data_IF_324011501104
#
_entry.id   IF_324011501104
#
_cell.length_a   1.000
_cell.length_b   1.000
_cell.length_c   1.000
_cell.angle_alpha   90.00
_cell.angle_beta   90.00
_cell.angle_gamma   90.00
#
_symmetry.space_group_name_H-M   'P 1'
#
loop_
_entity.id
_entity.type
_entity.pdbx_description
1 polymer ?
#
# COMPACT_ATOMS: atom_id res chain seq x y z
N UNK A 1 8.06 16.81 16.10
CA UNK A 1 6.95 15.63 16.48
C UNK A 1 5.76 15.81 15.21
N UNK A 2 6.20 14.62 14.72
CA UNK A 2 5.10 14.45 13.92
C UNK A 2 3.70 14.58 14.37
N UNK A 3 2.66 15.46 13.51
CA UNK A 3 1.68 15.53 14.22
C UNK A 3 0.93 13.99 13.49
N UNK A 4 0.31 13.13 14.53
CA UNK A 4 -0.06 11.74 14.13
C UNK A 4 -1.25 11.91 13.71
N UNK A 5 -1.60 11.28 12.32
CA UNK A 5 -2.81 11.62 10.95
C UNK A 5 -4.06 10.99 12.37
N UNK A 6 -5.45 11.50 11.52
CA UNK A 6 -6.04 10.77 12.16
C UNK A 6 -7.07 9.33 11.39
N UNK A 7 -6.06 9.10 10.49
CA UNK A 7 -5.86 8.00 9.22
C UNK A 7 -5.80 6.54 10.02
N UNK A 8 -6.67 5.71 10.15
CA UNK A 8 -5.68 4.33 9.97
C UNK A 8 -5.46 3.44 8.79
N UNK A 9 -4.96 2.68 8.90
CA UNK A 9 -4.32 1.94 7.64
C UNK A 9 -4.85 0.15 7.11
N UNK A 10 -5.45 0.40 5.99
CA UNK A 10 -5.19 -1.48 5.81
C UNK A 10 -4.36 -1.77 4.77
N UNK A 11 -3.89 -2.65 5.11
CA UNK A 11 -3.02 -3.44 4.14
C UNK A 11 -4.15 -4.71 3.77
N UNK A 12 -4.29 -4.77 2.40
CA UNK A 12 -4.79 -5.80 1.70
C UNK A 12 -4.37 -6.67 1.54
N UNK A 13 -4.16 -7.59 1.86
CA UNK A 13 -3.07 -8.71 1.18
C UNK A 13 -3.03 -9.95 0.80
N UNK A 14 -4.65 -10.24 1.00
CA UNK A 14 -5.65 -11.62 0.49
C UNK A 14 -5.45 -11.52 -0.98
N UNK A 15 -6.29 -12.46 -1.21
CA UNK A 15 -6.39 -13.09 -3.10
C UNK A 15 -5.14 -14.68 -3.55
N UNK A 16 -6.08 -15.14 -4.05
CA UNK A 16 -5.19 -16.40 -4.51
C UNK A 16 -4.12 -16.81 -4.98
N UNK A 17 -3.34 -15.53 -5.75
CA UNK A 17 -2.07 -15.09 -6.39
C UNK A 17 -2.20 -16.25 -7.73
N UNK A 18 -3.56 -16.82 -8.20
CA UNK A 18 -3.18 -18.09 -9.05
C UNK A 18 -2.20 -17.77 -10.38
N UNK A 19 -2.45 -16.33 -10.60
CA UNK A 19 -1.30 -15.68 -11.62
C UNK A 19 -0.23 -16.28 -11.56
N UNK A 20 0.41 -16.10 -10.87
CA UNK A 20 2.00 -16.44 -9.97
C UNK A 20 2.10 -18.00 -9.74
N UNK A 21 1.31 -18.90 -10.09
CA UNK A 21 1.17 -20.29 -9.66
C UNK A 21 2.83 -20.75 -10.67
N UNK A 22 3.10 -21.43 -10.13
CA UNK A 22 3.18 -22.60 -8.79
C UNK A 22 4.08 -21.78 -7.80
N UNK A 23 4.47 -20.42 -7.79
CA UNK A 23 5.48 -20.00 -6.92
C UNK A 23 4.88 -19.69 -6.16
N UNK A 24 2.92 -19.22 -6.00
CA UNK A 24 2.20 -18.94 -5.03
C UNK A 24 1.17 -19.88 -4.63
N UNK A 25 1.65 -21.36 -4.61
CA UNK A 25 0.84 -22.45 -4.18
C UNK A 25 1.38 -22.44 -2.66
N UNK A 26 2.42 -22.45 -2.12
CA UNK A 26 2.79 -22.51 -0.64
C UNK A 26 2.69 -21.39 -0.14
N UNK A 27 2.85 -20.54 -0.66
CA UNK A 27 2.92 -18.97 0.31
C UNK A 27 2.31 -17.84 -0.35
N UNK A 28 1.07 -17.07 0.34
CA UNK A 28 0.78 -15.91 -0.39
C UNK A 28 1.31 -14.80 -1.44
N UNK A 29 0.94 -14.27 -2.12
CA UNK A 29 1.70 -12.96 -3.21
C UNK A 29 2.44 -12.16 -2.38
N UNK A 30 1.99 -11.11 -1.05
CA UNK A 30 2.28 -10.48 -0.38
C UNK A 30 3.98 -10.65 0.67
N UNK A 31 3.75 -12.68 0.41
CA UNK A 31 5.08 -12.76 1.77
C UNK A 31 6.45 -12.83 0.25
N UNK A 32 5.97 -13.24 -1.10
CA UNK A 32 7.08 -13.43 -2.03
C UNK A 32 8.09 -12.39 -1.73
N UNK A 33 9.73 -12.74 -1.39
CA UNK A 33 10.71 -11.48 -2.12
C UNK A 33 10.59 -10.73 -2.86
N UNK A 34 10.66 -9.07 -3.34
CA UNK A 34 11.13 -8.21 -3.88
C UNK A 34 12.25 -7.85 -3.47
N UNK A 35 13.55 -8.28 -4.20
CA UNK A 35 14.94 -8.04 -4.00
C UNK A 35 15.07 -8.91 -2.75
N UNK A 36 15.36 -7.97 -1.47
CA UNK A 36 16.19 -8.24 -0.50
C UNK A 36 15.39 -8.58 0.55
N UNK A 37 13.64 -8.32 0.58
CA UNK A 37 12.83 -8.07 1.82
C UNK A 37 11.39 -8.82 1.35
N UNK A 38 10.99 -8.99 1.99
CA UNK A 38 9.25 -9.49 1.69
C UNK A 38 8.53 -8.46 1.22
N UNK A 39 7.42 -9.13 -0.08
CA UNK A 39 6.69 -7.71 -0.86
C UNK A 39 5.75 -6.89 0.50
N UNK A 40 5.18 -7.60 1.46
CA UNK A 40 4.58 -6.87 2.35
C UNK A 40 5.07 -5.59 2.93
N UNK A 41 6.59 -5.53 2.94
CA UNK A 41 6.94 -4.26 3.47
C UNK A 41 7.20 -3.32 2.86
N UNK A 42 6.53 -3.25 1.58
CA UNK A 42 6.61 -2.18 0.76
C UNK A 42 4.96 -1.42 1.31
N UNK A 43 3.96 -1.79 1.09
CA UNK A 43 2.97 -1.49 1.58
C UNK A 43 2.97 -0.90 3.26
N UNK A 44 3.69 -1.72 3.82
CA UNK A 44 3.89 -1.09 5.48
C UNK A 44 4.59 -0.14 5.47
N UNK A 45 5.18 0.14 4.84
CA UNK A 45 6.44 1.65 4.61
C UNK A 45 5.64 2.51 3.79
N UNK A 46 4.73 2.41 2.89
CA UNK A 46 3.54 3.69 2.40
C UNK A 46 2.88 4.12 3.41
N UNK A 47 2.11 3.43 4.13
CA UNK A 47 1.68 3.86 4.96
C UNK A 47 1.84 4.35 6.38
N UNK A 48 3.59 3.69 6.89
CA UNK A 48 4.34 4.54 7.78
C UNK A 48 4.71 6.11 6.94
N UNK A 49 5.30 6.02 6.24
CA UNK A 49 5.54 7.37 5.33
C UNK A 49 4.22 8.39 5.63
N UNK A 50 2.95 8.00 5.26
CA UNK A 50 1.96 8.78 5.39
C UNK A 50 1.88 9.19 7.03
N UNK A 51 2.57 8.10 8.10
CA UNK A 51 2.43 9.09 9.54
C UNK A 51 1.20 7.87 10.08
N UNK A 52 0.53 6.77 9.52
CA UNK A 52 -0.09 5.93 9.97
C UNK A 52 0.23 4.86 10.89
N UNK A 53 0.00 4.72 11.88
CA UNK A 53 0.57 3.80 13.20
C UNK A 53 -0.72 2.62 13.29
N UNK A 54 -1.52 2.52 13.17
CA UNK A 54 -2.72 2.12 13.53
C UNK A 54 -2.79 1.17 12.54
N UNK A 55 -2.57 0.11 11.99
CA UNK A 55 -2.57 -0.82 10.62
C UNK A 55 -3.42 -2.31 10.79
N UNK A 56 -4.42 -2.41 10.23
CA UNK A 56 -4.96 -3.43 9.86
C UNK A 56 -4.23 -4.28 8.63
N UNK A 57 -3.60 -5.43 8.60
CA UNK A 57 -3.36 -6.31 7.76
C UNK A 57 -4.57 -7.45 7.73
N UNK A 58 -5.09 -7.20 6.45
CA UNK A 58 -6.45 -8.51 6.09
C UNK A 58 -5.82 -9.80 5.12
N UNK A 59 -5.32 -11.06 5.32
CA UNK A 59 -5.52 -11.84 4.63
C UNK A 59 -5.90 -12.95 4.35
N UNK A 60 -5.20 -14.11 3.87
CA UNK A 60 -6.41 -15.60 4.06
C UNK A 60 -6.20 -16.05 5.17
N UNK A 61 -6.95 -16.98 5.87
CA UNK A 61 -6.44 -17.77 6.68
C UNK A 61 -4.98 -18.56 7.17
N UNK A 62 -4.77 -18.84 5.52
CA UNK A 62 -2.87 -19.90 5.42
C UNK A 62 -1.71 -18.47 5.75
N UNK A 63 -2.32 -17.67 5.55
CA UNK A 63 -1.15 -16.48 5.55
C UNK A 63 -1.09 -15.07 6.56
N UNK A 64 -2.55 -15.71 7.48
CA UNK A 64 -2.35 -14.96 8.19
C UNK A 64 -1.44 -14.81 9.85
N UNK A 65 -1.02 -15.59 9.92
CA UNK A 65 -0.36 -16.58 10.99
C UNK A 65 1.37 -16.36 10.64
N UNK A 66 1.59 -16.23 9.37
CA UNK A 66 2.63 -15.89 8.46
C UNK A 66 3.39 -14.17 8.80
N UNK A 67 2.25 -13.66 8.50
CA UNK A 67 2.47 -12.25 8.76
C UNK A 67 2.73 -11.99 10.30
N UNK A 68 1.91 -12.38 11.05
CA UNK A 68 1.95 -12.63 12.72
C UNK A 68 2.92 -12.91 12.93
N UNK A 69 3.74 -14.16 12.21
CA UNK A 69 5.51 -14.27 13.07
C UNK A 69 6.22 -13.32 12.17
N UNK A 70 6.24 -12.48 10.96
CA UNK A 70 7.00 -12.02 10.40
C UNK A 70 6.89 -10.37 10.91
N UNK A 71 5.59 -10.00 11.19
CA UNK A 71 5.95 -8.90 11.70
C UNK A 71 5.12 -7.88 13.14
N UNK A 72 5.01 -9.47 13.67
CA UNK A 72 4.12 -9.54 14.92
C UNK A 72 3.17 -8.44 15.59
N UNK A 73 3.32 -7.53 16.54
CA UNK A 73 2.34 -6.83 17.07
C UNK A 73 2.71 -5.14 16.05
N UNK A 74 3.77 -5.31 16.04
CA UNK A 74 4.23 -3.76 15.07
C UNK A 74 4.92 -3.00 16.31
N UNK A 75 5.00 -3.19 17.52
CA UNK A 75 5.72 -2.55 18.89
C UNK A 75 6.81 -2.24 18.06
N UNK A 76 8.37 -3.47 17.60
CA UNK A 76 9.44 -2.97 17.01
C UNK A 76 9.27 -2.30 16.14
N UNK A 77 8.36 -1.58 15.15
CA UNK A 77 8.06 -0.46 14.39
C UNK A 77 7.86 1.15 14.91
N UNK A 78 7.40 0.90 16.53
CA UNK A 78 6.72 1.94 16.88
C UNK A 78 5.30 1.56 15.92
N UNK A 79 4.16 0.36 16.17
CA UNK A 79 3.14 0.83 14.82
C UNK A 79 2.29 -0.20 15.96
N UNK A 80 1.16 -0.23 15.80
CA UNK A 80 -0.14 -1.00 15.81
C UNK A 80 -0.28 -1.86 15.20
N UNK A 81 -0.12 -3.42 15.09
CA UNK A 81 -0.35 -4.08 14.34
C UNK A 81 -1.56 -4.71 14.76
N UNK A 82 -3.07 -5.15 13.56
CA UNK A 82 -4.06 -5.92 14.15
C UNK A 82 -4.11 -6.86 12.94
N UNK A 83 -4.35 -8.20 13.01
CA UNK A 83 -4.79 -9.00 11.74
C UNK A 83 -6.05 -9.65 11.90
N UNK A 84 -6.59 -9.48 10.31
CA UNK A 84 -8.37 -10.30 10.05
C UNK A 84 -8.13 -11.14 9.08
N UNK A 85 -8.73 -12.33 9.30
CA UNK A 85 -8.82 -13.55 8.13
C UNK A 85 -9.81 -12.77 7.18
N UNK A 86 -9.52 -13.10 5.95
CA UNK A 86 -10.44 -12.77 4.68
C UNK A 86 -10.74 -13.62 3.83
N UNK A 87 -11.83 -14.64 4.54
CA UNK A 87 -11.95 -16.03 3.81
C UNK A 87 -12.40 -16.52 2.62
N UNK A 88 -13.26 -15.47 1.96
CA UNK A 88 -13.05 -15.39 0.26
C UNK A 88 -13.13 -13.73 0.22
N UNK A 89 -11.98 -13.46 -0.79
CA UNK A 89 -11.66 -12.45 -1.80
C UNK A 89 -13.41 -12.08 -2.38
N UNK A 90 -14.04 -11.30 -2.21
CA UNK A 90 -15.06 -10.61 -2.78
C UNK A 90 -14.91 -9.34 -3.46
N UNK A 91 -13.77 -9.05 -3.83
CA UNK A 91 -13.35 -7.24 -3.87
C UNK A 91 -12.62 -6.96 -3.05
N UNK A 92 -11.91 -5.42 -3.51
CA UNK A 92 -11.23 -4.68 -2.53
C UNK A 92 -12.13 -3.97 -1.79
N UNK A 93 -13.36 -3.51 -1.97
CA UNK A 93 -13.77 -2.93 -0.77
C UNK A 93 -14.93 -3.49 0.21
N UNK A 94 -14.43 -5.17 -0.03
CA UNK A 94 -14.90 -5.46 1.22
C UNK A 94 -13.98 -5.17 2.10
N UNK A 95 -12.87 -4.95 2.46
CA UNK A 95 -11.82 -4.65 2.86
C UNK A 95 -12.58 -3.77 3.88
N UNK A 96 -13.27 -2.50 3.57
CA UNK A 96 -14.13 -1.70 4.66
C UNK A 96 -15.23 -2.40 5.24
N UNK A 97 -15.28 -3.56 4.77
CA UNK A 97 -17.13 -4.03 5.77
C UNK A 97 -15.96 -5.46 6.66
N UNK A 98 -15.04 -5.50 6.43
CA UNK A 98 -14.53 -6.48 7.32
C UNK A 98 -13.77 -5.56 8.45
N UNK A 99 -13.38 -4.42 7.89
CA UNK A 99 -12.09 -3.60 8.72
C UNK A 99 -13.21 -2.59 9.65
N UNK A 100 -14.38 -2.53 9.52
CA UNK A 100 -15.40 -1.29 10.14
C UNK A 100 -14.99 -1.23 11.77
N UNK A 101 -14.59 -2.36 12.44
CA UNK A 101 -14.53 -2.50 14.31
C UNK A 101 -13.11 -1.53 14.10
N UNK A 102 -12.39 -2.05 13.63
CA UNK A 102 -11.21 -1.59 13.48
C UNK A 102 -11.33 -0.42 13.24
N UNK A 103 -11.48 0.32 12.25
CA UNK A 103 -11.63 1.57 11.80
C UNK A 103 -12.45 2.54 12.43
N UNK A 104 -13.40 1.89 13.06
CA UNK A 104 -14.77 2.89 14.60
C UNK A 104 -15.10 3.94 14.11
N UNK A 105 -15.19 4.42 12.57
CA UNK A 105 -15.24 5.79 12.18
C UNK A 105 -14.35 6.78 11.83
N UNK A 106 -13.46 6.08 11.42
CA UNK A 106 -11.78 7.14 11.66
C UNK A 106 -11.68 7.20 9.94
N UNK A 107 -11.40 7.79 9.78
CA UNK A 107 -10.73 8.35 7.83
C UNK A 107 -9.65 7.12 7.77
N UNK A 108 -9.15 6.70 6.67
CA UNK A 108 -8.27 5.35 6.44
C UNK A 108 -7.90 5.38 5.13
N UNK A 109 -6.58 4.70 5.09
CA UNK A 109 -5.95 4.39 4.35
C UNK A 109 -5.96 3.05 3.85
N UNK A 110 -6.26 2.70 2.62
CA UNK A 110 -5.74 1.52 1.68
C UNK A 110 -4.83 1.42 1.14
N UNK A 111 -4.24 -0.11 1.38
CA UNK A 111 -3.01 -0.01 0.26
C UNK A 111 -2.80 -1.97 -0.30
N UNK A 112 -2.84 -1.81 -1.10
CA UNK A 112 -2.76 -3.28 -1.77
C UNK A 112 -1.65 -3.94 -1.53
N UNK A 113 -1.34 -5.22 -1.23
CA UNK A 113 -0.41 -5.80 -0.57
C UNK A 113 0.65 -6.03 -1.67
N UNK A 114 0.48 -5.75 -2.83
CA UNK A 114 1.45 -6.01 -4.12
C UNK A 114 1.85 -5.36 -4.41
N UNK A 115 1.20 -3.77 -3.96
CA UNK A 115 1.76 -2.82 -4.69
C UNK A 115 3.16 -1.80 -4.21
N UNK A 116 4.06 -1.20 -4.81
CA UNK A 116 5.30 -0.40 -4.55
C UNK A 116 5.40 0.71 -5.05
N UNK A 117 5.64 1.32 -4.02
CA UNK A 117 5.48 3.05 -4.42
C UNK A 117 6.71 3.65 -4.44
N UNK A 118 7.57 4.26 -5.31
CA UNK A 118 8.98 4.56 -4.85
C UNK A 118 8.83 6.08 -5.93
N UNK A 119 9.74 6.98 -5.17
CA UNK A 119 10.13 8.61 -5.90
C UNK A 119 10.18 9.31 -4.57
N UNK A 120 10.73 10.31 -5.10
CA UNK A 120 10.98 11.92 -4.34
C UNK A 120 10.14 12.47 -3.70
N UNK A 121 9.08 12.27 -4.26
CA UNK A 121 7.74 13.43 -3.84
C UNK A 121 6.68 12.50 -3.00
N UNK A 122 6.98 11.21 -3.21
CA UNK A 122 6.26 10.30 -2.54
C UNK A 122 5.77 10.44 -1.09
N UNK A 123 6.86 11.08 -0.06
CA UNK A 123 6.65 11.12 1.22
C UNK A 123 5.57 12.22 1.67
N UNK A 124 5.96 13.47 0.36
CA UNK A 124 5.14 14.99 0.34
C UNK A 124 3.72 14.45 0.17
N UNK A 125 3.51 13.76 -1.43
CA UNK A 125 1.92 13.41 -1.32
C UNK A 125 1.11 12.67 -0.24
N UNK A 126 2.05 11.62 0.06
CA UNK A 126 1.24 10.50 0.85
C UNK A 126 1.22 11.46 2.71
N UNK A 127 1.55 12.35 2.95
CA UNK A 127 1.22 13.04 3.99
C UNK A 127 0.10 14.23 3.88
N UNK A 128 0.37 15.21 2.64
CA UNK A 128 -0.63 15.67 1.67
C UNK A 128 -2.37 15.12 1.67
N UNK A 129 -2.36 13.77 1.64
CA UNK A 129 -3.09 12.78 1.13
C UNK A 129 -3.78 12.29 2.79
N UNK A 130 -2.88 11.89 3.77
CA UNK A 130 -3.10 11.64 5.03
C UNK A 130 -3.76 13.18 6.07
N UNK A 131 -3.42 14.11 5.36
CA UNK A 131 -3.63 15.48 6.35
C UNK A 131 -5.36 15.76 6.35
N UNK A 132 -6.07 15.50 5.27
CA UNK A 132 -7.17 15.55 4.76
C UNK A 132 -7.96 14.26 5.09
N UNK A 133 -9.37 15.24 5.82
CA UNK A 133 -9.90 14.08 6.51
C UNK A 133 -10.92 14.05 5.80
N UNK A 134 -11.42 14.46 4.95
CA UNK A 134 -13.06 14.69 4.10
C UNK A 134 -12.39 14.39 2.40
N UNK A 135 -13.79 13.57 2.14
CA UNK A 135 -13.54 13.22 0.76
C UNK A 135 -12.62 11.92 0.50
N UNK A 136 -12.68 11.74 -0.66
CA UNK A 136 -11.47 10.59 -0.95
C UNK A 136 -10.40 11.34 -2.13
N UNK A 137 -9.12 10.32 -1.51
CA UNK A 137 -7.97 10.64 -2.62
C UNK A 137 -7.52 9.58 -3.08
N UNK A 138 -7.23 9.32 -4.42
CA UNK A 138 -6.96 8.28 -5.08
C UNK A 138 -5.59 8.88 -6.12
N UNK A 139 -4.49 7.73 -6.25
CA UNK A 139 -3.60 8.27 -6.74
C UNK A 139 -3.59 7.52 -8.19
N UNK A 140 -3.21 8.31 -9.43
CA UNK A 140 -2.86 7.63 -10.57
C UNK A 140 -2.19 7.63 -11.18
N UNK A 141 -1.55 6.63 -12.09
CA UNK A 141 -0.53 6.56 -12.70
C UNK A 141 -0.48 6.29 -14.69
N UNK A 142 0.14 6.92 -15.35
CA UNK A 142 0.12 6.64 -16.18
C UNK A 142 0.98 5.08 -17.02
N UNK A 143 0.23 4.31 -17.83
CA UNK A 143 0.58 2.76 -18.15
C UNK A 143 0.24 2.79 -19.45
N UNK A 144 0.71 1.88 -19.73
CA UNK A 144 0.61 1.49 -20.89
C UNK A 144 -0.16 0.22 -21.51
N UNK A 145 -0.89 -0.25 -20.72
CA UNK A 145 -2.01 -1.47 -20.40
C UNK A 145 -2.78 -0.94 -19.89
N UNK A 146 -3.78 -0.14 -19.68
CA UNK A 146 -4.64 0.60 -18.97
C UNK A 146 -6.14 0.07 -19.17
N UNK A 147 -5.99 -0.97 -19.70
CA UNK A 147 -7.12 -1.74 -19.91
C UNK A 147 -7.40 -3.27 -18.54
N UNK A 148 -6.32 -2.88 -17.61
CA UNK A 148 -5.76 -4.10 -16.73
C UNK A 148 -6.40 -3.50 -15.66
N UNK A 149 -6.72 -1.95 -14.92
CA UNK A 149 -7.16 -1.47 -14.09
C UNK A 149 -8.27 -0.33 -14.16
N UNK A 150 -8.70 0.05 -13.16
CA UNK A 150 -9.40 1.14 -12.97
C UNK A 150 -8.84 2.52 -13.64
N UNK A 151 -9.67 2.89 -14.78
CA UNK A 151 -9.16 4.16 -15.26
C UNK A 151 -9.85 5.27 -15.32
N UNK A 152 -9.11 6.42 -15.09
CA UNK A 152 -9.13 8.10 -14.89
C UNK A 152 -9.51 8.58 -16.27
N UNK A 153 -10.63 9.54 -16.56
CA UNK A 153 -10.75 10.24 -17.71
C UNK A 153 -10.83 11.74 -17.09
N UNK A 154 -9.90 12.51 -17.63
CA UNK A 154 -9.91 13.84 -17.25
C UNK A 154 -10.45 15.23 -18.19
N UNK A 155 -10.48 16.00 -17.73
CA UNK A 155 -11.14 17.09 -18.59
C UNK A 155 -9.90 18.13 -18.75
N UNK A 156 -10.01 19.37 -19.86
CA UNK A 156 -8.93 19.97 -19.88
C UNK A 156 -8.17 20.93 -18.68
N UNK A 157 -8.75 20.89 -17.55
CA UNK A 157 -8.35 21.35 -15.83
C UNK A 157 -8.05 20.56 -15.35
N UNK A 158 -7.92 19.01 -16.20
CA UNK A 158 -7.03 17.92 -15.07
C UNK A 158 -8.14 17.56 -14.09
N UNK A 159 -9.03 18.08 -14.16
CA UNK A 159 -10.33 16.97 -13.25
C UNK A 159 -11.25 15.88 -13.89
N UNK A 160 -11.13 14.79 -12.93
CA UNK A 160 -11.61 13.23 -12.97
C UNK A 160 -13.23 13.79 -13.37
N UNK A 161 -13.76 13.34 -14.93
CA UNK A 161 -14.62 13.22 -15.27
C UNK A 161 -15.45 11.68 -14.82
N UNK A 162 -14.32 10.43 -15.21
CA UNK A 162 -14.99 9.60 -14.94
C UNK A 162 -13.95 8.54 -14.33
N UNK A 163 -14.39 7.20 -13.88
CA UNK A 163 -13.22 6.11 -13.49
C UNK A 163 -14.25 4.84 -14.10
N UNK A 164 -13.55 4.21 -14.67
CA UNK A 164 -14.00 3.16 -15.25
C UNK A 164 -13.16 2.01 -14.92
N UNK A 165 -13.90 0.77 -14.78
CA UNK A 165 -13.31 -0.27 -14.19
C UNK A 165 -12.81 -1.48 -15.08
N UNK A 166 -11.39 -1.57 -15.65
CA UNK A 166 -11.21 -2.41 -16.78
C UNK A 166 -11.67 -2.11 -18.18
N UNK A 167 -11.74 -1.03 -18.43
CA UNK A 167 -12.49 -0.62 -19.60
C UNK A 167 -11.91 -1.38 -21.03
N UNK A 168 -12.81 -2.20 -21.83
CA UNK A 168 -12.44 -2.62 -23.27
C UNK A 168 -11.61 -1.32 -24.15
N UNK A 169 -12.32 -0.41 -23.82
CA UNK A 169 -11.40 0.90 -24.47
C UNK A 169 -11.18 1.74 -23.49
N UNK A 170 -10.06 1.69 -23.33
CA UNK A 170 -9.93 3.32 -22.30
C UNK A 170 -9.74 4.45 -22.53
N UNK A 171 -10.21 5.18 -22.03
CA UNK A 171 -10.35 6.67 -22.13
C UNK A 171 -9.32 7.42 -22.12
N UNK A 172 -8.55 7.18 -21.00
CA UNK A 172 -7.13 7.59 -20.84
C UNK A 172 -6.19 6.26 -20.68
N UNK A 173 -4.62 6.89 -20.48
CA UNK A 173 -3.74 5.77 -19.64
C UNK A 173 -3.24 6.37 -18.03
N UNK A 174 -4.02 6.95 -17.89
CA UNK A 174 -3.85 7.33 -16.24
C UNK A 174 -4.81 5.80 -15.59
N UNK A 175 -4.27 4.62 -14.65
CA UNK A 175 -4.57 4.11 -14.31
C UNK A 175 -4.85 4.31 -12.76
N UNK A 176 -5.93 3.86 -12.25
CA UNK A 176 -5.84 3.96 -10.67
C UNK A 176 -4.81 3.56 -9.67
N UNK A 177 -3.94 3.72 -8.91
CA UNK A 177 -3.01 2.61 -8.22
C UNK A 177 -3.58 2.04 -6.94
N UNK A 178 -3.09 0.68 -6.58
CA UNK A 178 -4.06 0.12 -5.29
C UNK A 178 -3.18 1.23 -3.75
N UNK A 179 -3.34 2.39 -3.80
CA UNK A 179 -3.58 3.54 -2.69
C UNK A 179 -4.57 4.31 -3.27
N UNK A 180 -5.02 4.31 -1.80
CA UNK A 180 -6.75 4.93 -1.65
C UNK A 180 -6.55 5.71 -0.15
N UNK A 181 -6.91 7.08 -0.51
CA UNK A 181 -7.35 7.58 1.13
C UNK A 181 -8.64 8.30 1.07
N UNK A 182 -9.27 7.50 2.05
CA UNK A 182 -11.04 7.62 2.41
C UNK A 182 -11.52 8.64 3.94
N UNK A 183 -12.41 9.32 3.84
CA UNK A 183 -13.51 9.70 4.75
C UNK A 183 -14.21 8.91 5.50
N UNK A 184 -14.56 8.78 6.67
CA UNK A 184 -14.83 8.32 7.86
C UNK A 184 -16.62 7.70 6.85
N UNK A 185 -17.02 7.45 5.96
CA UNK A 185 -17.80 7.67 5.17
C UNK A 185 -17.79 6.57 4.59
N UNK A 186 -16.30 6.02 3.90
CA UNK A 186 -16.04 4.98 2.88
C UNK A 186 -17.16 3.33 3.40
N UNK A 187 -17.20 3.32 4.56
CA UNK A 187 -17.65 2.05 5.45
C UNK A 187 -19.23 1.77 5.07
N UNK A 188 -19.70 3.09 5.02
CA UNK A 188 -21.04 3.46 4.28
C UNK A 188 -21.66 3.18 3.44
N UNK A 189 -20.90 3.80 2.45
CA UNK A 189 -20.74 3.84 0.30
C UNK A 189 -20.20 2.34 0.41
N UNK A 190 -19.29 1.24 0.87
CA UNK A 190 -19.05 0.12 0.83
C UNK A 190 -20.59 -0.84 1.05
N UNK A 191 -20.74 -0.84 2.23
CA UNK A 191 -22.48 -1.36 2.69
C UNK A 191 -23.35 -1.07 1.60
N UNK A 192 -23.16 -0.17 0.60
CA UNK A 192 -24.61 -0.04 -0.07
C UNK A 192 -24.60 -0.43 -1.53
N UNK A 193 -22.83 -1.18 -1.89
CA UNK A 193 -22.74 -1.45 -3.02
C UNK A 193 -23.06 -2.71 -3.57
N UNK A 194 -23.30 -3.11 -4.61
CA UNK A 194 -23.51 -4.17 -4.95
C UNK A 194 -22.31 -4.95 -5.82
N UNK A 195 -22.24 -6.13 -5.94
CA UNK A 195 -21.35 -6.65 -6.30
C UNK A 195 -21.47 -6.58 -7.68
N UNK A 196 -20.40 -7.16 -8.56
CA UNK A 196 -20.54 -6.47 -10.32
C UNK A 196 -20.46 -8.20 -10.87
N UNK A 197 -20.43 -7.60 -12.11
CA UNK A 197 -20.50 -8.84 -12.83
C UNK A 197 -19.46 -9.81 -12.97
N UNK A 198 -18.52 -9.83 -12.14
CA UNK A 198 -17.76 -10.73 -11.49
C UNK A 198 -17.36 -11.33 -9.80
N UNK A 199 -18.90 -10.87 -9.22
CA UNK A 199 -19.67 -10.91 -8.14
C UNK A 199 -18.54 -10.14 -7.33
N UNK A 200 -17.94 -9.28 -7.56
CA UNK A 200 -17.12 -8.49 -6.64
C UNK A 200 -17.44 -7.16 -5.87
N UNK A 201 -17.20 -6.59 -4.75
CA UNK A 201 -17.54 -4.93 -4.55
C UNK A 201 -16.19 -4.26 -5.34
N UNK A 202 -16.64 -3.88 -5.84
CA UNK A 202 -15.01 -3.18 -7.18
C UNK A 202 -15.21 -1.18 -5.90
N UNK A 203 -13.62 -1.58 -5.62
CA UNK A 203 -13.34 -0.57 -5.42
C UNK A 203 -13.67 1.19 -6.21
N UNK A 204 -13.45 0.86 -7.69
CA UNK A 204 -14.03 1.59 -8.49
C UNK A 204 -15.24 2.63 -8.51
N UNK A 205 -16.10 1.21 -8.14
CA UNK A 205 -17.75 1.84 -7.26
C UNK A 205 -17.93 2.81 -6.36
N UNK A 206 -17.23 2.23 -5.30
CA UNK A 206 -16.30 4.03 -4.24
C UNK A 206 -16.09 4.63 -4.96
N UNK A 207 -15.45 4.52 -5.74
CA UNK A 207 -14.64 5.92 -6.56
C UNK A 207 -15.62 6.62 -6.74
N UNK A 208 -16.94 6.46 -7.62
CA UNK A 208 -17.69 6.78 -8.20
C UNK A 208 -18.54 7.23 -7.93
N UNK A 209 -18.84 6.73 -6.17
CA UNK A 209 -19.84 7.40 -5.19
C UNK A 209 -19.11 8.84 -4.78
N UNK A 210 -17.93 8.85 -4.98
CA UNK A 210 -17.18 10.65 -4.15
C UNK A 210 -16.91 11.06 -5.64
N UNK A 211 -16.92 10.87 -6.69
CA UNK A 211 -17.03 11.25 -7.72
C UNK A 211 -18.13 12.15 -7.84
N UNK A 212 -18.76 11.46 -7.90
CA UNK A 212 -20.46 11.91 -8.25
C UNK A 212 -20.74 13.01 -7.24
N UNK A 213 -20.70 12.64 -6.19
CA UNK A 213 -20.64 13.52 -4.98
C UNK A 213 -19.94 14.98 -4.90
N UNK A 214 -19.08 15.30 -5.84
CA UNK A 214 -17.60 16.33 -6.06
C UNK A 214 -16.87 16.08 -4.65
N UNK A 215 -16.31 14.79 -4.24
CA UNK A 215 -15.74 14.73 -3.40
C UNK A 215 -14.68 14.07 -3.39
N UNK A 216 -14.27 13.47 -4.56
CA UNK A 216 -13.26 12.77 -5.37
C UNK A 216 -11.97 13.75 -5.50
N UNK A 217 -10.32 13.82 -5.17
CA UNK A 217 -9.19 13.97 -5.39
C UNK A 217 -8.41 13.27 -6.05
N UNK A 218 -8.32 13.28 -7.46
CA UNK A 218 -7.28 12.74 -7.92
C UNK A 218 -5.79 12.96 -7.84
N UNK A 219 -4.77 12.48 -7.76
CA UNK A 219 -3.50 12.99 -7.52
C UNK A 219 -2.62 11.98 -8.29
N UNK A 220 -2.24 13.26 -9.92
CA UNK A 220 -1.51 12.21 -10.89
C UNK A 220 -0.11 12.06 -10.44
N UNK A 221 0.46 10.71 -10.33
CA UNK A 221 1.87 10.83 -9.78
C UNK A 221 2.63 11.00 -11.24
N UNK A 222 3.60 11.86 -10.95
CA UNK A 222 4.25 12.95 -11.79
C UNK A 222 6.04 11.92 -12.80
N UNK A 223 6.38 12.48 -12.86
CA UNK A 223 7.67 11.90 -13.30
C UNK A 223 8.65 11.56 -12.54
N UNK A 224 9.90 10.61 -12.58
CA UNK A 224 10.54 10.17 -11.23
C UNK A 224 9.64 9.81 -9.61
N UNK A 225 8.52 9.26 -10.32
CA UNK A 225 7.80 8.15 -9.28
C UNK A 225 7.63 7.28 -9.94
N UNK A 226 7.42 6.24 -9.17
CA UNK A 226 6.94 5.09 -9.70
C UNK A 226 6.47 4.19 -8.90
N UNK A 227 5.04 3.12 -9.46
CA UNK A 227 4.04 2.39 -9.29
C UNK A 227 4.85 1.60 -10.08
N UNK A 228 4.61 -0.10 -9.23
CA UNK A 228 4.83 -1.20 -9.65
C UNK A 228 4.31 -2.16 -9.16
N UNK A 229 2.90 -2.92 -10.25
CA UNK A 229 1.95 -3.93 -10.04
C UNK A 229 2.98 -5.18 -10.10
N UNK A 230 3.00 -5.94 -9.45
CA UNK A 230 3.74 -7.09 -9.08
C UNK A 230 3.09 -8.65 -9.28
N UNK A 231 1.77 -8.16 -10.12
CA UNK A 231 0.53 -8.98 -10.71
C UNK A 231 1.02 -10.13 -11.83
N UNK A 232 2.22 -10.30 -12.13
CA UNK A 232 2.58 -11.21 -13.12
C UNK A 232 4.12 -11.63 -12.55
N UNK A 233 4.73 -12.83 -12.79
CA UNK A 233 6.00 -13.00 -12.87
C UNK A 233 7.14 -12.03 -13.24
N UNK A 234 6.68 -11.91 -14.50
CA UNK A 234 7.18 -10.40 -15.41
C UNK A 234 7.48 -9.19 -14.64
N UNK A 235 6.01 -8.79 -14.24
CA UNK A 235 6.01 -7.59 -13.35
C UNK A 235 6.97 -7.65 -12.05
N UNK A 236 6.73 -9.09 -11.00
CA UNK A 236 7.31 -9.24 -10.24
C UNK A 236 8.88 -9.12 -10.53
N UNK A 237 9.33 -9.92 -10.93
CA UNK A 237 10.80 -9.78 -11.71
C UNK A 237 11.77 -8.41 -11.87
N UNK A 238 10.92 -7.24 -12.71
CA UNK A 238 10.91 -5.74 -13.21
C UNK A 238 10.78 -5.43 -11.99
N UNK A 239 9.78 -5.17 -10.92
CA UNK A 239 10.09 -4.54 -9.46
C UNK A 239 11.03 -5.23 -8.06
N UNK A 240 11.50 -6.56 -8.90
CA UNK A 240 12.91 -6.69 -8.35
C UNK A 240 14.04 -6.26 -8.59
N UNK A 241 14.31 -6.48 -9.77
CA UNK A 241 15.50 -5.19 -10.85
C UNK A 241 15.32 -3.93 -10.53
N UNK A 242 13.89 -3.32 -10.46
CA UNK A 242 14.53 -1.80 -10.49
C UNK A 242 14.90 -1.79 -8.89
N UNK A 243 14.16 -2.61 -7.82
CA UNK A 243 14.66 -2.18 -6.53
C UNK A 243 16.06 -2.20 -6.23
N UNK A 244 16.76 -3.42 -7.01
CA UNK A 244 17.54 -3.63 -6.43
C UNK A 244 18.59 -2.50 -7.37
N UNK A 245 18.16 -1.71 -8.36
CA UNK A 245 19.02 -1.16 -8.93
C UNK A 245 19.46 0.09 -8.14
N UNK A 246 18.41 0.62 -7.69
CA UNK A 246 18.16 1.90 -6.72
C UNK A 246 18.89 1.66 -5.45
N UNK A 247 18.17 0.70 -4.65
CA UNK A 247 19.63 0.36 -3.41
C UNK A 247 21.09 0.17 -3.92
N UNK A 248 21.06 -0.83 -5.10
CA UNK A 248 22.68 -0.51 -5.06
C UNK A 248 23.22 0.83 -5.39
N UNK A 249 22.61 1.99 -6.29
CA UNK A 249 23.13 2.99 -6.38
C UNK A 249 22.99 4.06 -5.53
N UNK A 250 22.28 3.80 -4.80
CA UNK A 250 21.79 5.03 -3.41
C UNK A 250 22.77 4.64 -2.12
N UNK A 251 22.98 2.99 -2.21
CA UNK A 251 23.43 2.53 -1.03
C UNK A 251 22.32 2.83 0.25
N UNK A 252 20.99 2.64 0.04
CA UNK A 252 19.55 3.28 0.76
C UNK A 252 18.68 1.98 0.20
N UNK A 253 18.34 1.48 1.60
CA UNK A 253 16.82 0.81 1.02
C UNK A 253 16.08 1.47 0.96
N UNK A 254 15.22 0.78 -0.19
CA UNK A 254 13.66 1.21 -0.24
C UNK A 254 12.88 0.38 0.32
N UNK A 255 12.33 1.05 1.21
CA UNK A 255 10.93 0.38 1.85
C UNK A 255 11.84 -0.85 3.50
N UNK A 256 12.44 0.40 4.15
CA UNK A 256 12.72 -0.66 5.24
C UNK A 256 12.22 -0.26 6.55
N UNK A 257 11.01 -1.01 7.19
CA UNK A 257 10.57 -0.06 8.23
C UNK A 257 11.23 0.07 9.61
N UNK A 258 12.17 -0.01 9.85
CA UNK A 258 13.44 0.25 10.95
C UNK A 258 13.86 1.53 11.03
N UNK A 259 14.42 1.87 9.08
CA UNK A 259 14.73 2.87 8.91
C UNK A 259 13.54 4.30 9.30
N UNK A 260 12.24 3.43 8.48
CA UNK A 260 11.07 4.54 8.39
C UNK A 260 11.03 4.86 9.93
N UNK A 261 10.68 3.93 10.68
CA UNK A 261 10.46 4.22 12.37
C UNK A 261 11.87 5.01 12.82
N UNK A 262 12.70 4.42 12.67
CA UNK A 262 13.66 5.48 13.60
C UNK A 262 13.74 6.97 12.64
N UNK A 263 13.72 7.30 11.54
CA UNK A 263 14.04 8.48 11.34
C UNK A 263 12.37 9.30 11.06
N UNK A 264 11.11 8.60 11.60
CA UNK A 264 10.36 9.25 12.04
C UNK A 264 10.03 9.11 13.86
N UNK A 265 10.86 8.95 14.45
CA UNK A 265 11.02 9.22 15.56
C UNK A 265 10.19 8.05 16.70
N UNK A 266 9.39 7.04 16.25
CA UNK A 266 8.87 5.90 16.12
C UNK A 266 9.49 5.18 17.18
N UNK A 267 10.85 4.72 17.04
CA UNK A 267 11.85 3.56 17.73
C UNK A 267 13.30 4.50 17.80
N UNK A 268 14.03 3.99 18.86
CA UNK A 268 15.15 4.95 19.12
C UNK A 268 16.60 4.31 18.43
N UNK A 269 17.84 4.93 18.30
CA UNK A 269 18.82 4.10 18.19
C UNK A 269 19.13 2.61 18.69
N UNK A 270 18.86 2.65 19.87
CA UNK A 270 19.26 1.28 20.71
C UNK A 270 17.77 0.64 20.11
N UNK A 271 16.93 0.39 20.07
CA UNK A 271 16.03 -0.60 19.23
C UNK A 271 16.36 -1.07 18.09
N UNK A 272 17.36 -0.05 17.02
CA UNK A 272 17.92 -0.45 16.12
C UNK A 272 18.94 -1.09 15.87
N UNK A 273 19.96 -0.95 16.87
CA UNK A 273 21.03 -1.21 16.91
C UNK A 273 20.59 -3.23 17.42
N UNK A 274 19.29 -3.00 18.61
CA UNK A 274 18.89 -4.47 19.32
C UNK A 274 18.48 -5.10 17.82
N UNK A 275 17.80 -5.06 16.93
CA UNK A 275 17.16 -5.62 16.00
C UNK A 275 18.36 -5.90 15.29
N UNK A 276 19.07 -4.91 14.50
CA UNK A 276 20.73 -5.02 13.86
C UNK A 276 21.41 -6.23 14.03
N UNK A 277 21.27 -6.60 15.42
CA UNK A 277 22.01 -7.61 15.87
C UNK A 277 21.56 -8.43 15.70
N UNK A 278 20.29 -8.66 15.62
CA UNK A 278 19.40 -10.32 15.58
C UNK A 278 19.92 -10.74 14.57
N UNK A 279 20.55 -9.66 13.12
CA UNK A 279 20.38 -9.96 11.83
C UNK A 279 21.69 -9.80 11.55
N UNK A 280 22.65 -9.95 11.83
CA UNK A 280 24.33 -9.24 12.14
C UNK A 280 24.77 -10.33 10.56
N UNK A 281 24.77 -11.10 10.80
CA UNK A 281 24.97 -12.07 9.56
C UNK A 281 24.46 -11.92 8.17
N UNK A 282 23.08 -11.16 7.93
CA UNK A 282 22.72 -10.55 6.72
C UNK A 282 23.07 -9.57 6.12
N UNK A 283 22.73 -8.89 4.92
CA UNK A 283 23.06 -7.78 4.83
C UNK A 283 22.26 -6.62 4.83
N UNK A 284 20.75 -7.21 4.94
CA UNK A 284 20.01 -6.40 5.85
C UNK A 284 20.13 -5.90 7.08
N UNK A 285 21.12 -6.72 8.38
CA UNK A 285 21.18 -6.04 9.42
C UNK A 285 22.27 -5.42 9.50
N UNK A 286 23.34 -5.83 8.72
CA UNK A 286 24.61 -4.68 8.10
C UNK A 286 24.38 -3.52 8.03
N UNK A 287 23.15 -3.02 7.08
CA UNK A 287 22.66 -2.21 7.04
C UNK A 287 21.75 -1.12 7.69
N UNK A 288 21.30 -2.13 9.07
CA UNK A 288 20.68 -1.61 9.99
C UNK A 288 21.67 -0.58 11.01
N UNK A 289 23.00 -1.96 11.15
CA UNK A 289 23.61 -1.16 11.73
C UNK A 289 24.56 0.11 11.34
N UNK A 290 24.81 0.07 9.82
CA UNK A 290 25.52 1.10 9.25
C UNK A 290 24.48 2.73 9.23
N UNK A 291 23.69 2.24 9.38
CA UNK A 291 22.28 3.43 9.45
C UNK A 291 22.34 4.47 11.17
N UNK A 292 23.29 3.77 12.03
CA UNK A 292 23.38 4.68 12.73
C UNK A 292 24.63 5.14 12.84
N UNK A 293 25.35 4.91 12.16
CA UNK A 293 27.01 5.49 11.90
C UNK A 293 26.82 6.80 10.88
N UNK A 294 25.76 6.61 9.99
CA UNK A 294 26.50 7.56 8.77
C UNK A 294 24.77 8.61 9.07
N UNK A 295 25.20 9.86 8.43
CA UNK A 295 24.20 11.00 8.58
C UNK A 295 23.88 11.15 7.19
N UNK A 296 22.38 10.55 6.55
CA UNK A 296 21.96 10.44 6.04
C UNK A 296 21.08 11.91 5.63
N UNK A 297 21.52 12.83 4.74
CA UNK A 297 20.96 14.24 4.70
C UNK A 297 19.52 14.17 4.19
#
# INVERSE_FOLDING_TARGET
>A
MTKSTRHKGIILAGGSGTRLYPVTQAMGKSLLPVYNKPMIYYPLCTLMLAGIRDILVISTPEDVPKFQALLGDGSQYGLRLQYLVQRKPEGIAQAFLLGEEFLHGSPCALVLGDNIFYGHDLVKALREAASKVGGARVFAYPVNDPERYGVVEFDSKGRALSIEEKPKEPKSRYAVTGLYFYDKQVVGIAKSLKPSARGELEITDVNRVYLKNGDLEVVVMGRGMAWLDTGTHESLMDAALYIQAIEKRQGLMVACPEEIAYRSGYITAADVEKIGSTMKNSSYGAYLLQLLRERVF
#
